data_IF_277570380576
#
_entry.id   IF_277570380576
#
_cell.length_a   1.000
_cell.length_b   1.000
_cell.length_c   1.000
_cell.angle_alpha   90.00
_cell.angle_beta   90.00
_cell.angle_gamma   90.00
#
_symmetry.space_group_name_H-M   'P 1'
#
loop_
_entity.id
_entity.type
_entity.pdbx_description
1 polymer ?
#
# COMPACT_ATOMS: atom_id res chain seq x y z
N UNK A 1 20.87 -2.40 -17.21
CA UNK A 1 19.97 -2.80 -16.18
C UNK A 1 20.27 -2.61 -14.90
N UNK A 2 21.20 -2.46 -14.32
CA UNK A 2 21.59 -2.07 -12.95
C UNK A 2 21.22 -0.85 -12.98
N UNK A 3 21.77 0.29 -13.47
CA UNK A 3 21.39 1.94 -13.90
C UNK A 3 19.94 2.14 -14.23
N UNK A 4 19.10 1.54 -14.94
CA UNK A 4 17.41 1.72 -15.17
C UNK A 4 17.44 0.78 -14.17
N UNK A 5 17.37 -0.09 -13.29
CA UNK A 5 16.49 -0.09 -12.10
C UNK A 5 16.60 0.49 -10.93
N UNK A 6 17.94 1.05 -10.97
CA UNK A 6 17.91 2.27 -10.03
C UNK A 6 17.14 3.34 -10.03
N UNK A 7 17.06 3.91 -11.94
CA UNK A 7 16.17 4.97 -11.95
C UNK A 7 14.90 5.04 -11.94
N UNK A 8 14.24 3.68 -12.05
CA UNK A 8 12.68 3.31 -11.33
C UNK A 8 12.15 3.71 -10.01
N UNK A 9 13.50 3.32 -9.06
CA UNK A 9 13.46 3.65 -7.63
C UNK A 9 13.36 5.01 -7.17
N UNK A 10 14.39 5.76 -8.42
CA UNK A 10 14.73 7.24 -8.04
C UNK A 10 13.28 7.74 -8.63
N UNK A 11 12.67 7.23 -9.88
CA UNK A 11 11.56 7.89 -10.31
C UNK A 11 10.34 7.90 -9.13
N UNK A 12 9.95 6.57 -8.82
CA UNK A 12 9.22 6.19 -7.55
C UNK A 12 9.31 6.87 -6.70
N UNK A 13 10.61 7.20 -5.88
CA UNK A 13 10.82 8.19 -4.62
C UNK A 13 10.12 9.44 -4.95
N UNK A 14 10.39 9.93 -6.26
CA UNK A 14 10.27 11.34 -6.73
C UNK A 14 8.51 11.50 -6.50
N UNK A 15 8.57 10.93 -7.74
CA UNK A 15 7.01 11.40 -8.35
C UNK A 15 5.76 10.47 -7.00
N UNK A 16 6.29 9.51 -6.68
CA UNK A 16 5.48 9.02 -5.50
C UNK A 16 5.38 9.73 -4.04
N UNK A 17 6.38 10.72 -3.98
CA UNK A 17 6.69 11.71 -2.78
C UNK A 17 7.04 10.35 -1.63
N UNK A 18 7.50 9.61 -1.83
CA UNK A 18 8.28 8.45 -1.03
C UNK A 18 9.40 8.73 0.07
N UNK A 19 9.28 9.04 1.24
CA UNK A 19 10.17 8.69 2.46
C UNK A 19 11.39 8.10 2.22
N UNK A 20 11.41 6.85 1.75
CA UNK A 20 12.64 6.00 1.55
C UNK A 20 11.82 4.91 -0.13
N UNK A 21 12.31 4.13 -0.43
CA UNK A 21 11.86 2.87 -1.32
C UNK A 21 13.05 2.40 -1.62
N UNK A 22 13.15 0.85 -1.21
CA UNK A 22 13.85 0.31 -1.46
C UNK A 22 13.82 -1.80 -2.50
N UNK A 23 14.28 -1.91 -3.47
CA UNK A 23 14.04 -2.98 -4.22
C UNK A 23 14.95 -3.69 -4.44
N UNK A 24 14.84 -5.01 -4.71
CA UNK A 24 15.50 -6.15 -5.14
C UNK A 24 14.77 -6.81 -6.15
N UNK A 25 15.58 -7.32 -7.09
CA UNK A 25 15.34 -8.39 -7.72
C UNK A 25 16.07 -9.54 -7.78
N UNK A 26 15.36 -10.54 -7.67
CA UNK A 26 16.25 -11.99 -7.46
C UNK A 26 15.92 -12.80 -8.42
N UNK A 27 16.78 -14.25 -7.66
CA UNK A 27 16.53 -15.55 -8.90
C UNK A 27 16.42 -16.92 -7.53
N UNK A 28 16.43 -18.21 -7.82
CA UNK A 28 16.22 -19.03 -7.24
C UNK A 28 17.64 -18.88 -6.48
N UNK A 29 18.82 -18.25 -6.54
CA UNK A 29 19.99 -18.41 -5.58
C UNK A 29 20.26 -17.29 -5.07
N UNK A 30 19.40 -15.70 -5.08
CA UNK A 30 19.31 -14.97 -4.57
C UNK A 30 18.86 -13.70 -5.54
N UNK A 31 19.50 -12.51 -4.50
CA UNK A 31 19.50 -11.06 -4.92
C UNK A 31 20.28 -10.67 -5.85
N UNK A 32 19.94 -10.55 -7.23
CA UNK A 32 20.85 -10.27 -8.37
C UNK A 32 20.84 -9.03 -8.56
N UNK A 33 19.99 -8.16 -7.77
CA UNK A 33 20.20 -7.00 -7.53
C UNK A 33 19.26 -6.26 -6.81
N UNK A 34 19.61 -4.89 -6.02
CA UNK A 34 19.09 -4.28 -5.19
C UNK A 34 19.41 -2.93 -5.14
N UNK A 35 18.30 -1.87 -4.67
CA UNK A 35 18.85 -0.35 -4.54
C UNK A 35 17.98 0.25 -3.99
N UNK A 36 18.11 1.55 -3.54
CA UNK A 36 17.16 1.99 -2.84
C UNK A 36 16.93 3.59 -3.41
N UNK A 37 16.22 4.41 -2.87
CA UNK A 37 16.56 5.68 -3.23
C UNK A 37 15.56 6.88 -2.16
N UNK A 38 16.02 7.80 -2.01
CA UNK A 38 15.09 8.67 -0.56
C UNK A 38 16.38 8.42 0.74
N UNK A 39 15.48 8.11 1.13
CA UNK A 39 16.51 8.07 2.97
C UNK A 39 15.80 6.41 3.34
N UNK A 40 16.32 5.91 2.24
CA UNK A 40 16.47 4.20 2.41
C UNK A 40 17.44 3.74 3.22
N UNK A 41 17.23 2.84 3.86
CA UNK A 41 18.02 2.42 4.73
C UNK A 41 18.72 1.23 3.32
N UNK A 42 19.80 0.77 4.49
CA UNK A 42 20.07 -1.12 3.34
C UNK A 42 19.71 -1.87 3.08
N UNK A 43 19.91 -2.71 2.69
CA UNK A 43 18.86 -4.59 2.58
C UNK A 43 18.41 -4.92 4.00
N UNK A 44 18.94 -4.46 5.28
CA UNK A 44 18.71 -4.84 6.46
C UNK A 44 17.86 -3.85 6.99
N UNK A 45 16.77 -2.98 6.37
CA UNK A 45 15.75 -2.02 7.11
C UNK A 45 14.76 -2.82 6.98
N UNK A 46 14.68 -2.71 8.27
CA UNK A 46 12.96 -3.61 8.11
C UNK A 46 11.74 -2.47 7.97
N UNK A 47 10.58 -3.07 7.33
CA UNK A 47 9.56 -2.34 6.75
C UNK A 47 7.97 -3.38 7.33
N UNK A 48 7.25 -2.88 7.44
CA UNK A 48 5.76 -3.56 7.91
C UNK A 48 5.51 -3.93 6.25
N UNK A 49 5.09 -5.09 5.95
CA UNK A 49 4.89 -5.91 5.00
C UNK A 49 3.45 -6.04 4.51
N UNK A 50 2.28 -5.87 5.51
CA UNK A 50 1.24 -5.66 5.52
C UNK A 50 0.56 -7.12 4.84
N UNK A 51 -0.19 -7.14 3.71
CA UNK A 51 -1.15 -8.36 3.39
C UNK A 51 0.21 -9.61 3.11
N UNK A 52 1.57 -8.98 2.97
CA UNK A 52 2.47 -10.30 2.69
C UNK A 52 2.65 -11.08 3.40
N UNK A 53 2.28 -10.58 4.40
CA UNK A 53 2.11 -11.51 5.89
C UNK A 53 0.49 -12.92 5.27
N UNK A 54 -0.31 -12.60 4.55
CA UNK A 54 -1.76 -14.02 4.26
C UNK A 54 -0.96 -15.01 3.33
N UNK A 55 0.51 -14.78 2.41
CA UNK A 55 0.83 -15.50 2.02
C UNK A 55 1.68 -16.66 3.11
N UNK A 56 2.36 -16.06 4.31
CA UNK A 56 2.71 -17.01 5.37
C UNK A 56 1.47 -17.64 5.87
N UNK A 57 0.46 -16.80 5.90
CA UNK A 57 -0.65 -17.76 6.83
C UNK A 57 -1.31 -18.67 6.04
N UNK A 58 -1.38 -18.44 4.87
CA UNK A 58 -1.46 -19.44 3.88
C UNK A 58 -1.22 -20.98 3.83
N UNK A 59 0.51 -20.26 4.08
CA UNK A 59 1.67 -21.45 3.85
C UNK A 59 1.26 -22.16 5.08
N UNK A 60 1.11 -21.72 6.58
CA UNK A 60 0.85 -22.38 7.35
C UNK A 60 -0.63 -23.42 7.27
N UNK A 61 -1.60 -22.76 6.78
CA UNK A 61 -2.90 -23.37 6.58
C UNK A 61 -2.61 -24.72 5.54
N UNK A 62 -2.08 -24.70 4.56
CA UNK A 62 -1.16 -25.68 3.92
C UNK A 62 -0.74 -26.78 4.48
N UNK A 63 0.71 -26.23 5.58
CA UNK A 63 0.90 -27.39 5.89
C UNK A 63 -0.01 -27.88 7.26
N UNK A 64 -0.85 -27.22 7.61
CA UNK A 64 -1.91 -28.31 8.55
C UNK A 64 -2.88 -29.57 8.40
N UNK A 65 -3.28 -28.66 6.93
CA UNK A 65 -3.71 -30.03 5.50
C UNK A 65 -2.34 -31.07 4.59
N UNK A 66 -1.44 -30.45 4.67
CA UNK A 66 -0.53 -32.06 4.93
C UNK A 66 0.00 -32.90 5.65
N UNK A 67 -0.60 -32.00 7.20
CA UNK A 67 -0.29 -32.63 8.25
C UNK A 67 -1.55 -33.50 8.85
N UNK A 68 -2.35 -34.04 7.61
CA UNK A 68 -3.69 -34.01 8.27
C UNK A 68 -4.70 -34.04 9.22
N UNK A 69 -4.14 -32.47 9.39
CA UNK A 69 -5.28 -31.84 10.81
C UNK A 69 -5.88 -31.48 10.21
N UNK A 70 -6.36 -30.98 9.19
CA UNK A 70 -7.59 -29.93 8.70
C UNK A 70 -7.69 -30.89 6.78
N UNK A 71 -9.03 -30.64 6.24
CA UNK A 71 -8.89 -30.57 4.73
C UNK A 71 -9.27 -29.63 4.55
N UNK A 72 -8.60 -28.74 3.26
CA UNK A 72 -9.34 -27.16 3.01
C UNK A 72 -11.11 -26.93 2.20
N UNK A 73 -11.65 -28.17 1.82
CA UNK A 73 -12.93 -28.18 2.47
C UNK A 73 -13.70 -28.33 3.87
N UNK A 74 -12.99 -28.37 4.70
CA UNK A 74 -13.62 -28.10 6.03
C UNK A 74 -14.38 -27.04 5.83
N UNK A 75 -16.07 -26.66 6.58
CA UNK A 75 -16.22 -25.95 7.22
C UNK A 75 -15.55 -25.19 7.99
N UNK A 76 -15.46 -24.02 8.25
CA UNK A 76 -14.65 -22.69 9.38
C UNK A 76 -15.14 -23.44 10.61
N UNK A 77 -16.34 -23.63 10.85
CA UNK A 77 -17.06 -23.98 11.82
C UNK A 77 -16.56 -25.17 12.66
N UNK A 78 -16.26 -26.62 11.84
CA UNK A 78 -15.62 -27.69 12.42
C UNK A 78 -14.08 -27.47 13.20
N UNK A 79 -13.64 -26.14 13.13
CA UNK A 79 -12.58 -25.89 13.31
C UNK A 79 -12.69 -24.60 14.48
N UNK A 80 -13.49 -23.36 14.18
CA UNK A 80 -13.77 -22.61 15.31
C UNK A 80 -15.01 -22.45 16.02
N UNK A 81 -16.04 -23.99 15.90
CA UNK A 81 -17.06 -23.75 16.43
C UNK A 81 -18.14 -22.80 15.91
N UNK A 82 -18.79 -22.44 16.85
CA UNK A 82 -19.64 -21.27 16.23
C UNK A 82 -19.52 -19.62 16.55
N UNK A 83 -19.19 -19.50 14.94
CA UNK A 83 -18.59 -18.14 14.63
C UNK A 83 -19.54 -17.77 13.01
N UNK A 84 -19.81 -16.58 13.12
CA UNK A 84 -20.55 -16.04 11.99
C UNK A 84 -20.58 -15.82 10.79
N UNK A 85 -19.31 -16.71 10.02
CA UNK A 85 -19.01 -17.69 8.54
C UNK A 85 -18.87 -18.95 8.28
N UNK A 86 -19.48 -19.50 9.78
CA UNK A 86 -19.23 -20.87 9.84
C UNK A 86 -19.49 -21.76 9.02
N UNK A 87 -19.92 -22.13 7.79
CA UNK A 87 -20.30 -22.85 6.64
C UNK A 87 -19.14 -22.36 5.88
N UNK A 88 -18.44 -21.13 5.77
CA UNK A 88 -17.72 -20.99 4.47
C UNK A 88 -16.42 -21.89 4.81
N UNK A 89 -15.70 -22.68 4.00
CA UNK A 89 -14.77 -23.43 3.78
C UNK A 89 -12.89 -22.89 3.65
N UNK A 90 -12.05 -23.65 4.45
CA UNK A 90 -11.22 -22.67 4.38
C UNK A 90 -10.58 -22.77 2.89
N UNK A 91 -10.61 -23.46 2.05
CA UNK A 91 -10.41 -22.61 0.67
C UNK A 91 -11.29 -21.42 0.23
N UNK A 92 -12.30 -21.57 0.44
CA UNK A 92 -12.98 -20.16 -0.17
C UNK A 92 -12.20 -19.15 1.20
N UNK A 93 -11.90 -19.12 2.05
CA UNK A 93 -11.22 -17.89 2.83
C UNK A 93 -10.37 -17.94 2.14
N UNK A 94 -9.29 -18.83 2.05
CA UNK A 94 -7.99 -18.33 1.29
C UNK A 94 -7.97 -17.69 0.18
N UNK A 95 -9.33 -17.87 -1.01
CA UNK A 95 -9.13 -17.47 -2.03
C UNK A 95 -9.87 -16.58 -2.41
N UNK A 96 -10.28 -15.86 -1.53
CA UNK A 96 -11.54 -14.57 -0.85
C UNK A 96 -12.63 -14.75 -1.81
N UNK A 97 -13.23 -15.65 -2.04
CA UNK A 97 -14.29 -16.72 -2.41
C UNK A 97 -15.26 -16.88 -1.61
N UNK A 98 -15.05 -16.16 -0.11
CA UNK A 98 -16.03 -16.46 0.57
C UNK A 98 -17.26 -15.84 0.60
N UNK A 99 -17.37 -15.05 0.27
CA UNK A 99 -18.43 -13.53 0.33
C UNK A 99 -18.73 -13.13 1.85
N UNK A 100 -17.49 -13.15 2.62
CA UNK A 100 -17.29 -12.45 3.87
C UNK A 100 -16.89 -11.04 3.56
N UNK A 101 -16.97 -10.11 4.32
CA UNK A 101 -17.14 -8.28 4.46
C UNK A 101 -15.89 -8.55 4.31
N UNK A 102 -15.29 -7.29 3.64
CA UNK A 102 -13.09 -6.95 3.71
C UNK A 102 -12.91 -6.69 4.79
N UNK A 103 -13.13 -6.03 5.92
CA UNK A 103 -12.71 -5.43 7.13
C UNK A 103 -13.98 -5.91 8.25
N UNK A 104 -13.21 -6.64 9.47
CA UNK A 104 -13.60 -6.40 10.29
C UNK A 104 -14.65 -5.07 10.91
N UNK A 105 -16.09 -5.34 11.66
CA UNK A 105 -16.46 -4.65 12.22
C UNK A 105 -15.66 -3.71 13.51
N UNK A 106 -15.84 -2.29 13.63
CA UNK A 106 -15.25 -2.07 14.77
C UNK A 106 -14.32 -0.79 14.01
N UNK A 107 -13.40 -0.07 15.01
CA UNK A 107 -12.55 1.08 14.39
C UNK A 107 -11.32 0.28 13.52
N UNK A 108 -10.73 1.32 12.54
CA UNK A 108 -10.10 0.64 11.65
C UNK A 108 -8.49 0.50 12.23
N UNK A 109 -8.73 -1.09 12.36
CA UNK A 109 -8.20 -2.02 12.51
C UNK A 109 -6.33 -2.22 12.50
N UNK A 110 -6.22 -1.31 11.35
CA UNK A 110 -4.80 -1.49 10.91
C UNK A 110 -4.02 -0.04 11.80
N UNK A 111 -4.91 0.88 12.39
CA UNK A 111 -4.33 1.81 13.28
C UNK A 111 -4.68 2.34 14.72
N UNK A 112 -5.46 0.73 14.99
CA UNK A 112 -5.81 1.07 16.35
C UNK A 112 -5.41 -0.91 17.30
N UNK A 113 -5.07 -0.66 18.54
CA UNK A 113 -4.90 -1.76 18.91
C UNK A 113 -6.07 -2.87 18.57
N UNK A 114 -5.41 -4.28 18.31
CA UNK A 114 -6.34 -5.32 18.23
C UNK A 114 -6.85 -5.88 19.29
N UNK A 115 -8.23 -6.25 18.90
CA UNK A 115 -8.76 -7.53 20.38
C UNK A 115 -8.35 -8.46 20.27
N UNK A 116 -8.58 -9.44 21.39
CA UNK A 116 -8.35 -10.61 20.97
C UNK A 116 -9.52 -11.48 20.08
N UNK A 117 -9.62 -12.95 19.59
CA UNK A 117 -10.25 -13.56 19.01
C UNK A 117 -12.03 -13.54 19.65
N UNK A 118 -12.54 -13.84 20.66
CA UNK A 118 -13.56 -13.83 21.15
C UNK A 118 -13.98 -12.42 20.86
N UNK A 119 -13.71 -11.21 20.93
CA UNK A 119 -13.88 -10.42 20.34
C UNK A 119 -13.98 -10.28 19.02
N UNK A 120 -13.19 -9.87 18.44
CA UNK A 120 -13.37 -10.26 16.69
C UNK A 120 -14.84 -11.25 16.17
N UNK A 121 -14.70 -12.61 16.97
CA UNK A 121 -16.17 -12.93 16.61
C UNK A 121 -17.43 -12.68 16.90
N UNK A 122 -17.24 -11.79 18.43
CA UNK A 122 -18.71 -11.46 18.96
C UNK A 122 -19.01 -9.78 17.97
N UNK A 123 -17.76 -9.18 17.45
CA UNK A 123 -17.89 -8.19 16.47
C UNK A 123 -18.61 -8.68 14.90
N UNK A 124 -17.99 -9.58 14.67
CA UNK A 124 -18.35 -10.32 13.07
C UNK A 124 -19.12 -11.86 12.87
N UNK A 125 -20.37 -11.27 13.22
CA UNK A 125 -21.63 -12.38 13.41
C UNK A 125 -22.15 -12.65 12.15
N UNK A 126 -21.42 -12.80 10.87
CA UNK A 126 -22.02 -12.96 9.93
C UNK A 126 -23.10 -12.15 8.91
N UNK A 127 -23.59 -11.16 9.70
CA UNK A 127 -24.29 -10.13 9.02
C UNK A 127 -24.23 -9.04 7.97
N UNK A 128 -22.30 -9.43 8.06
CA UNK A 128 -21.58 -8.22 7.21
C UNK A 128 -21.37 -9.02 5.46
N UNK A 129 -21.93 -10.34 5.74
CA UNK A 129 -22.07 -10.87 4.13
C UNK A 129 -22.25 -10.26 2.91
N UNK A 130 -21.10 -9.90 1.89
CA UNK A 130 -21.42 -9.55 0.74
C UNK A 130 -22.14 -10.21 -0.65
N UNK A 131 -21.67 -11.90 -0.15
CA UNK A 131 -22.11 -12.24 -1.20
C UNK A 131 -22.08 -14.15 -0.48
N UNK A 132 -23.24 -15.21 -1.53
CA UNK A 132 -22.93 -16.14 -1.56
C UNK A 132 -21.88 -16.91 -1.73
N UNK A 133 -21.15 -17.53 -0.25
CA UNK A 133 -19.74 -18.32 -0.45
C UNK A 133 -18.95 -19.05 -2.26
N UNK A 134 -18.50 -18.90 -2.81
CA UNK A 134 -18.03 -19.13 -4.13
C UNK A 134 -18.50 -18.15 -5.54
N UNK A 135 -19.60 -17.52 -5.13
CA UNK A 135 -19.80 -16.21 -6.37
C UNK A 135 -18.79 -15.77 -7.12
N UNK A 136 -18.27 -15.09 -6.53
CA UNK A 136 -17.01 -14.14 -7.04
C UNK A 136 -15.52 -14.02 -6.01
N UNK A 137 -14.63 -13.16 -6.36
CA UNK A 137 -13.45 -12.67 -5.57
C UNK A 137 -14.11 -11.88 -4.73
N UNK A 138 -14.07 -11.37 -3.52
CA UNK A 138 -14.26 -10.59 -2.46
C UNK A 138 -12.87 -10.24 -1.49
N UNK A 139 -12.06 -9.82 -1.54
CA UNK A 139 -10.67 -9.79 -0.83
C UNK A 139 -11.41 -9.37 0.74
N UNK A 140 -11.19 -10.18 1.70
CA UNK A 140 -11.32 -10.16 2.96
C UNK A 140 -10.35 -10.58 4.16
N UNK A 141 -9.94 -8.97 4.85
CA UNK A 141 -8.87 -9.57 6.06
C UNK A 141 -9.85 -10.40 6.78
N UNK A 142 -10.47 -10.09 7.43
CA UNK A 142 -11.67 -10.91 8.33
C UNK A 142 -11.26 -12.32 7.86
N UNK A 143 -11.65 -12.90 6.71
CA UNK A 143 -11.32 -14.27 6.60
C UNK A 143 -9.98 -14.72 6.95
N UNK A 144 -8.69 -14.20 6.53
CA UNK A 144 -7.37 -14.40 7.29
C UNK A 144 -6.89 -14.68 8.47
N UNK A 145 -7.51 -13.48 9.34
CA UNK A 145 -7.78 -13.14 11.04
C UNK A 145 -8.46 -15.35 11.26
N UNK A 146 -9.44 -15.45 10.99
CA UNK A 146 -9.91 -16.93 11.02
C UNK A 146 -9.10 -18.04 10.73
N UNK A 147 -8.47 -17.85 9.52
CA UNK A 147 -7.87 -18.82 8.86
C UNK A 147 -6.56 -18.76 9.80
N UNK A 148 -6.14 -18.12 10.86
CA UNK A 148 -4.95 -17.83 11.68
C UNK A 148 -5.26 -18.23 12.77
N UNK A 149 -6.57 -18.00 13.22
CA UNK A 149 -7.03 -18.91 14.32
C UNK A 149 -7.19 -20.49 14.07
N UNK A 150 -7.91 -20.97 12.90
CA UNK A 150 -7.88 -22.09 12.48
C UNK A 150 -6.63 -22.83 13.03
N UNK A 151 -5.26 -22.46 12.22
CA UNK A 151 -4.17 -23.09 11.94
C UNK A 151 -3.77 -23.19 13.99
N UNK A 152 -4.07 -22.00 14.21
CA UNK A 152 -3.81 -21.80 16.06
C UNK A 152 -3.99 -23.09 16.68
N UNK A 153 -5.14 -23.03 16.35
CA UNK A 153 -5.90 -24.34 17.77
C UNK A 153 -5.26 -25.12 17.01
N UNK A 154 -5.16 -25.46 15.40
CA UNK A 154 -4.94 -27.48 15.02
C UNK A 154 -3.32 -27.52 15.15
N UNK A 155 -2.88 -26.80 15.01
CA UNK A 155 -1.19 -26.78 15.82
C UNK A 155 -1.05 -26.54 17.59
N UNK A 156 -2.50 -26.37 18.17
CA UNK A 156 -2.28 -25.91 19.65
C UNK A 156 -1.10 -24.71 20.09
N UNK A 157 -0.93 -24.13 19.61
CA UNK A 157 0.45 -23.21 19.50
C UNK A 157 -0.67 -21.15 18.92
N UNK A 158 -0.11 -20.42 19.41
CA UNK A 158 -0.37 -19.27 18.41
C UNK A 158 0.18 -18.59 17.22
N UNK A 159 -0.91 -18.36 16.42
CA UNK A 159 -0.62 -18.00 15.07
C UNK A 159 1.08 -17.24 15.02
N UNK A 160 1.75 -16.30 15.97
CA UNK A 160 2.84 -15.66 15.79
C UNK A 160 3.52 -16.61 16.18
N UNK A 161 3.91 -17.80 17.11
CA UNK A 161 4.37 -19.00 17.37
C UNK A 161 4.91 -19.92 16.39
N UNK A 162 3.95 -20.33 15.33
CA UNK A 162 3.50 -20.97 14.19
C UNK A 162 4.51 -19.96 12.95
N UNK A 163 4.12 -18.90 12.92
CA UNK A 163 5.19 -18.13 12.05
C UNK A 163 6.58 -18.11 12.38
N UNK A 164 6.41 -18.44 13.22
CA UNK A 164 8.10 -17.86 13.86
C UNK A 164 9.35 -19.48 14.05
N UNK A 165 8.02 -20.23 14.67
CA UNK A 165 8.87 -22.02 14.54
C UNK A 165 9.03 -22.31 13.05
N UNK A 166 7.52 -22.54 13.21
CA UNK A 166 7.61 -23.21 11.32
C UNK A 166 7.79 -22.73 9.80
N UNK A 167 7.83 -21.04 10.15
CA UNK A 167 8.64 -20.83 8.57
C UNK A 167 10.00 -19.58 8.83
N UNK A 168 9.78 -19.11 10.03
CA UNK A 168 10.66 -17.55 10.20
C UNK A 168 12.26 -18.75 10.46
N UNK A 169 12.14 -19.45 11.44
CA UNK A 169 13.52 -19.99 11.86
C UNK A 169 13.96 -21.29 11.13
N UNK A 170 13.10 -22.25 10.14
CA UNK A 170 13.85 -22.55 9.49
C UNK A 170 14.30 -22.04 7.96
N UNK A 171 13.92 -21.12 7.97
CA UNK A 171 14.45 -20.44 6.93
C UNK A 171 15.72 -19.10 7.14
N UNK A 172 15.88 -19.06 8.28
CA UNK A 172 17.01 -18.31 8.78
C UNK A 172 16.10 -17.10 8.59
N UNK A 173 15.11 -16.34 8.63
CA UNK A 173 14.28 -15.01 8.64
C UNK A 173 14.36 -14.72 9.82
N UNK A 174 15.36 -13.72 10.15
CA UNK A 174 16.18 -12.99 11.16
C UNK A 174 15.48 -11.77 11.36
N UNK A 175 15.43 -11.30 10.58
CA UNK A 175 15.02 -9.79 10.54
C UNK A 175 13.53 -9.76 10.44
N UNK A 176 12.73 -10.97 9.98
CA UNK A 176 11.19 -10.75 9.97
C UNK A 176 10.38 -10.84 12.05
N UNK A 177 9.84 -10.22 11.88
CA UNK A 177 9.23 -10.40 13.36
C UNK A 177 7.52 -10.04 13.53
N UNK A 178 7.28 -10.43 14.79
CA UNK A 178 5.82 -9.79 14.80
C UNK A 178 5.23 -8.41 14.97
N UNK A 179 6.51 -7.61 15.56
CA UNK A 179 6.53 -6.40 16.14
C UNK A 179 7.91 -5.60 15.54
N UNK A 180 7.73 -4.36 15.35
CA UNK A 180 9.35 -4.11 14.77
C UNK A 180 10.08 -4.04 15.47
N UNK A 181 11.37 -4.05 15.00
CA UNK A 181 12.88 -4.09 15.96
C UNK A 181 13.40 -2.68 16.06
N UNK A 182 14.02 -2.71 17.21
CA UNK A 182 14.56 -1.58 16.94
C UNK A 182 15.51 -1.10 15.80
N UNK A 183 15.26 0.23 15.62
CA UNK A 183 15.81 0.94 13.92
C UNK A 183 14.99 0.72 12.65
N UNK A 184 13.75 -0.06 12.77
CA UNK A 184 12.68 -0.06 11.63
C UNK A 184 12.20 1.10 11.56
N UNK A 185 12.38 1.04 9.98
CA UNK A 185 11.64 2.48 9.48
C UNK A 185 10.29 2.61 10.11
N UNK A 186 10.47 4.11 10.44
CA UNK A 186 8.89 4.92 10.27
C UNK A 186 7.87 5.00 8.92
N UNK A 187 6.61 4.48 9.58
CA UNK A 187 5.69 4.61 8.77
C UNK A 187 5.49 5.85 8.11
N UNK A 188 4.82 6.56 6.89
CA UNK A 188 4.52 8.04 6.94
C UNK A 188 3.34 8.07 6.27
N UNK A 189 2.43 9.29 6.34
CA UNK A 189 1.20 9.79 5.49
C UNK A 189 2.04 10.45 5.32
N UNK A 190 1.83 11.11 4.06
CA UNK A 190 1.91 12.01 3.32
C UNK A 190 1.13 13.25 3.19
N UNK A 191 0.92 14.40 3.31
CA UNK A 191 -0.07 15.16 3.55
C UNK A 191 -0.44 15.69 1.68
N UNK A 192 -1.36 15.42 0.94
CA UNK A 192 -1.25 15.55 -0.38
C UNK A 192 -1.04 16.72 -0.83
N UNK A 193 -1.48 18.42 -0.28
CA UNK A 193 -1.34 19.62 -0.59
C UNK A 193 -0.50 19.91 -0.52
N UNK A 194 0.43 19.61 0.96
CA UNK A 194 1.55 20.52 1.56
C UNK A 194 2.67 19.29 1.31
N UNK A 195 3.11 18.58 1.13
CA UNK A 195 3.87 17.39 1.58
C UNK A 195 4.38 17.35 2.77
N UNK A 196 3.54 17.72 3.83
CA UNK A 196 4.34 17.32 5.45
C UNK A 196 3.83 16.17 5.77
N UNK A 197 5.18 15.44 6.04
CA UNK A 197 4.94 14.10 6.64
C UNK A 197 3.91 13.51 8.46
N UNK A 198 3.25 13.29 8.09
CA UNK A 198 2.90 12.41 9.51
C UNK A 198 3.03 11.19 10.29
N UNK A 199 3.35 11.36 11.67
CA UNK A 199 3.80 9.50 11.38
C UNK A 199 2.08 8.91 11.64
N UNK A 200 2.53 7.72 11.09
CA UNK A 200 1.15 6.57 11.17
C UNK A 200 1.33 5.79 12.38
N UNK A 201 0.82 5.35 12.85
CA UNK A 201 0.62 4.71 14.35
C UNK A 201 0.98 2.71 14.21
N UNK A 202 2.42 2.51 14.91
CA UNK A 202 2.54 1.40 15.04
C UNK A 202 1.78 0.49 15.92
N UNK A 203 0.96 -0.43 15.46
CA UNK A 203 0.20 -1.11 16.51
C UNK A 203 0.08 -2.55 16.31
N UNK A 204 -0.10 -3.32 17.38
CA UNK A 204 -0.37 -4.47 17.56
C UNK A 204 -2.01 -4.87 17.45
N UNK A 205 -2.09 -5.71 15.92
CA UNK A 205 -3.61 -5.79 15.59
C UNK A 205 -4.33 -6.30 16.00
N UNK A 206 -3.23 -7.53 17.17
CA UNK A 206 -4.31 -8.77 17.64
C UNK A 206 -4.79 -9.56 16.95
N UNK A 207 -6.03 -9.87 16.97
CA UNK A 207 -6.44 -11.16 16.40
C UNK A 207 -6.31 -11.11 14.87
N UNK A 208 -6.32 -9.68 14.39
CA UNK A 208 -5.69 -9.24 12.71
C UNK A 208 -4.72 -9.72 12.50
N UNK A 209 -3.65 -10.00 13.39
CA UNK A 209 -2.17 -9.83 13.00
C UNK A 209 -2.32 -11.29 11.46
N UNK A 210 -2.96 -12.33 11.60
CA UNK A 210 -2.70 -13.17 10.31
C UNK A 210 -2.46 -12.52 9.16
N UNK A 211 -3.34 -11.40 8.88
CA UNK A 211 -3.72 -10.58 7.60
C UNK A 211 -2.95 -9.61 7.21
N UNK A 212 -1.98 -9.19 7.97
CA UNK A 212 -1.10 -8.11 7.51
C UNK A 212 -0.28 -7.54 8.63
N UNK A 213 -0.15 -8.12 9.90
CA UNK A 213 1.26 -7.86 10.93
C UNK A 213 2.38 -7.94 10.86
N UNK A 214 3.16 -8.59 10.35
CA UNK A 214 4.64 -8.53 9.88
C UNK A 214 5.43 -7.68 9.45
N UNK A 215 6.45 -7.29 9.94
CA UNK A 215 7.80 -6.76 9.62
C UNK A 215 9.23 -7.71 8.73
N UNK A 216 9.42 -6.84 7.64
CA UNK A 216 10.79 -7.55 7.13
C UNK A 216 11.53 -6.55 6.40
N UNK A 217 12.85 -7.43 6.38
CA UNK A 217 13.57 -6.57 5.19
C UNK A 217 13.57 -7.42 3.72
N UNK A 218 14.12 -6.42 3.05
CA UNK A 218 14.28 -7.27 1.87
C UNK A 218 15.09 -8.39 1.41
N UNK A 219 16.00 -8.84 1.81
CA UNK A 219 16.72 -9.94 2.36
C UNK A 219 15.91 -11.42 2.52
N UNK A 220 14.81 -10.89 4.20
CA UNK A 220 14.13 -11.73 3.91
C UNK A 220 12.63 -11.98 3.40
N UNK A 221 12.78 -10.83 2.43
CA UNK A 221 11.82 -11.14 1.23
C UNK A 221 12.28 -11.55 -0.08
N UNK A 222 13.16 -11.59 0.05
CA UNK A 222 13.96 -12.26 -1.60
C UNK A 222 14.03 -13.77 -0.75
N UNK A 223 14.19 -13.88 0.15
CA UNK A 223 14.37 -15.61 0.58
C UNK A 223 12.88 -16.69 0.43
N UNK A 224 11.81 -15.46 0.90
CA UNK A 224 10.52 -16.08 0.92
C UNK A 224 9.66 -15.71 -0.77
N UNK A 225 10.58 -15.17 -1.30
CA UNK A 225 9.79 -15.15 -2.29
C UNK A 225 10.49 -16.30 -3.48
N UNK A 226 12.11 -16.62 -2.93
CA UNK A 226 11.93 -17.87 -3.31
C UNK A 226 11.42 -19.39 -2.87
N UNK A 227 10.82 -19.36 -1.59
CA UNK A 227 9.85 -20.32 -1.23
C UNK A 227 8.53 -20.61 -2.20
N UNK A 228 8.09 -19.07 -2.11
CA UNK A 228 6.88 -18.93 -3.32
C UNK A 228 7.25 -19.22 -4.81
N UNK A 229 8.39 -19.34 -5.04
CA UNK A 229 9.03 -19.92 -6.64
C UNK A 229 9.56 -21.19 -6.57
N UNK A 230 9.28 -22.06 -5.34
CA UNK A 230 9.53 -23.82 -5.22
C UNK A 230 11.28 -24.06 -4.94
N UNK A 231 11.79 -22.75 -4.43
CA UNK A 231 13.30 -23.28 -4.07
C UNK A 231 13.52 -24.44 -2.68
N UNK A 232 12.20 -24.17 -1.54
CA UNK A 232 12.20 -25.15 -0.60
C UNK A 232 11.42 -25.80 -0.59
N UNK A 233 11.13 -27.04 -1.50
CA UNK A 233 10.48 -28.29 -1.16
C UNK A 233 10.39 -29.12 0.24
N UNK A 234 11.44 -28.86 1.18
CA UNK A 234 11.28 -29.13 2.20
C UNK A 234 10.68 -28.27 3.73
N UNK A 235 10.23 -27.03 3.14
CA UNK A 235 9.29 -25.90 3.68
C UNK A 235 8.12 -26.27 3.08
N UNK A 236 7.76 -26.31 1.89
CA UNK A 236 6.55 -26.68 0.95
C UNK A 236 6.69 -27.70 -0.30
N UNK A 237 6.24 -28.67 -0.56
CA UNK A 237 6.03 -29.31 -0.95
C UNK A 237 5.39 -28.87 -2.85
N UNK A 238 6.47 -29.33 -3.77
CA UNK A 238 6.21 -28.91 -4.78
C UNK A 238 4.08 -28.86 -5.40
N UNK A 239 3.66 -30.20 -4.55
CA UNK A 239 2.12 -30.35 -5.03
C UNK A 239 1.45 -29.17 -4.19
N UNK A 240 2.01 -28.88 -2.82
CA UNK A 240 0.90 -28.06 -2.14
C UNK A 240 1.48 -26.67 -2.74
N UNK A 241 2.59 -26.37 -3.26
CA UNK A 241 3.00 -25.08 -3.87
C UNK A 241 2.04 -24.90 -5.15
N UNK A 242 2.00 -26.14 -6.05
CA UNK A 242 1.18 -26.01 -7.10
C UNK A 242 -0.40 -26.17 -6.88
N UNK A 243 -1.05 -26.60 -6.06
CA UNK A 243 -2.30 -26.25 -5.70
C UNK A 243 -2.71 -24.71 -5.27
N UNK A 244 -1.59 -24.21 -4.47
CA UNK A 244 -1.66 -22.52 -4.08
C UNK A 244 -1.67 -21.77 -5.23
N UNK A 245 -0.86 -22.03 -6.13
CA UNK A 245 -1.02 -21.11 -7.29
C UNK A 245 -1.88 -21.50 -8.55
N UNK A 246 -2.54 -22.73 -8.09
CA UNK A 246 -4.02 -22.84 -9.10
C UNK A 246 -4.96 -21.47 -9.24
N UNK A 247 -5.45 -21.02 -9.87
CA UNK A 247 -6.32 -20.24 -9.87
C UNK A 247 -7.85 -20.69 -9.28
N UNK A 248 -8.15 -20.41 -8.32
CA UNK A 248 -9.53 -20.77 -7.18
C UNK A 248 -10.45 -19.12 -7.80
N UNK A 249 -9.83 -18.04 -7.97
CA UNK A 249 -10.64 -17.06 -8.86
C UNK A 249 -9.86 -16.22 -9.61
N UNK A 250 -9.81 -15.67 -11.03
CA UNK A 250 -9.55 -15.53 -11.90
C UNK A 250 -7.85 -14.64 -11.64
N UNK A 251 -7.83 -14.10 -10.49
CA UNK A 251 -6.62 -13.99 -10.67
C UNK A 251 -6.17 -14.04 -8.96
N UNK A 252 -6.66 -14.87 -8.41
CA UNK A 252 -6.04 -15.59 -7.34
C UNK A 252 -5.93 -16.76 -6.67
N UNK A 253 -5.18 -17.32 -6.12
CA UNK A 253 -4.99 -18.65 -5.82
C UNK A 253 -5.73 -18.94 -4.25
N UNK A 254 -4.81 -19.94 -3.79
CA UNK A 254 -4.74 -19.88 -2.07
C UNK A 254 -4.00 -18.60 -1.14
N UNK A 255 -4.05 -18.07 -1.25
CA UNK A 255 -3.11 -16.92 -0.24
C UNK A 255 -2.18 -16.35 -1.09
N UNK A 256 -2.59 -16.57 -2.82
CA UNK A 256 -1.60 -15.81 -3.52
C UNK A 256 -2.42 -15.17 -4.55
N UNK A 257 -1.79 -13.93 -4.80
CA UNK A 257 -2.19 -12.55 -6.12
C UNK A 257 -1.57 -13.65 -7.16
N UNK A 258 -2.33 -13.58 -8.21
CA UNK A 258 -1.76 -14.43 -9.66
C UNK A 258 -1.72 -13.24 -10.83
N UNK A 259 -0.60 -13.55 -11.51
CA UNK A 259 -0.82 -12.14 -12.77
C UNK A 259 0.17 -12.61 -13.63
N UNK A 260 0.43 -11.99 -15.09
CA UNK A 260 0.86 -12.47 -16.19
C UNK A 260 2.18 -11.08 -16.54
N UNK A 261 3.08 -11.35 -16.70
CA UNK A 261 4.10 -10.60 -17.19
C UNK A 261 4.63 -11.19 -18.42
N UNK A 262 5.30 -9.69 -19.27
CA UNK A 262 5.36 -10.49 -20.90
C UNK A 262 6.61 -11.82 -20.69
N UNK A 263 7.37 -12.08 -19.68
CA UNK A 263 7.92 -13.17 -19.75
C UNK A 263 7.47 -14.65 -19.05
N UNK A 264 6.70 -14.46 -18.33
CA UNK A 264 5.42 -15.37 -17.97
C UNK A 264 4.33 -15.28 -16.83
N UNK A 265 4.39 -15.95 -15.77
CA UNK A 265 3.35 -15.72 -14.88
C UNK A 265 3.97 -14.90 -13.64
N UNK A 266 3.57 -14.39 -12.83
CA UNK A 266 3.19 -13.91 -11.65
C UNK A 266 2.87 -14.31 -10.33
N UNK A 267 3.63 -14.84 -9.41
CA UNK A 267 2.61 -15.22 -7.94
C UNK A 267 3.02 -14.64 -6.72
N UNK A 268 2.53 -14.07 -6.42
CA UNK A 268 2.84 -13.16 -4.88
C UNK A 268 1.80 -12.66 -4.11
N UNK A 269 2.72 -11.44 -3.77
CA UNK A 269 1.14 -10.59 -2.72
C UNK A 269 1.95 -9.23 -2.44
N UNK A 270 0.70 -8.81 -2.35
CA UNK A 270 0.85 -6.99 -2.26
C UNK A 270 0.84 -7.07 -1.40
N UNK A 271 1.10 -5.38 -0.57
CA UNK A 271 1.40 -5.64 1.02
C UNK A 271 0.85 -3.64 1.83
N UNK A 272 0.05 -3.38 2.19
CA UNK A 272 -0.58 -2.36 2.29
C UNK A 272 -0.76 -1.83 3.58
N UNK A 273 -0.22 -1.17 4.37
CA UNK A 273 -0.42 -0.89 5.94
C UNK A 273 -0.34 0.54 6.32
N UNK A 274 -0.66 1.33 7.16
CA UNK A 274 -0.36 2.90 7.24
C UNK A 274 0.90 2.79 7.06
N UNK A 275 1.35 3.49 6.63
CA UNK A 275 2.52 4.53 6.33
C UNK A 275 3.49 3.44 5.92
N UNK A 276 2.95 2.59 4.95
CA UNK A 276 3.65 1.37 4.55
C UNK A 276 2.98 0.91 3.28
N UNK A 277 3.95 0.60 1.47
CA UNK A 277 3.20 -0.06 0.78
C UNK A 277 5.10 -1.01 0.38
N UNK A 278 4.14 -2.47 -0.25
CA UNK A 278 5.13 -3.69 0.00
C UNK A 278 4.69 -4.35 -1.52
N UNK A 279 5.69 -4.96 -1.98
CA UNK A 279 5.46 -6.07 -2.68
C UNK A 279 6.29 -6.91 -3.12
N UNK A 280 5.34 -8.58 -3.55
CA UNK A 280 6.45 -9.72 -3.52
C UNK A 280 6.27 -10.26 -4.48
N UNK A 281 6.53 -10.38 -5.80
CA UNK A 281 6.04 -10.82 -6.53
C UNK A 281 7.42 -11.95 -7.35
N UNK A 282 7.34 -13.28 -7.46
CA UNK A 282 8.37 -14.41 -8.67
C UNK A 282 7.22 -14.95 -9.56
N UNK A 283 8.05 -15.24 -10.90
CA UNK A 283 7.64 -15.80 -11.84
C UNK A 283 8.21 -17.75 -11.42
N UNK A 284 7.08 -18.39 -10.97
CA UNK A 284 7.39 -20.03 -10.51
C UNK A 284 8.19 -20.46 -11.80
N UNK A 285 8.17 -20.15 -13.18
CA UNK A 285 9.19 -20.94 -14.37
C UNK A 285 10.25 -20.65 -14.13
N UNK A 286 10.90 -19.59 -14.30
CA UNK A 286 12.02 -18.84 -14.25
C UNK A 286 13.13 -18.89 -12.91
N UNK A 287 12.04 -18.73 -11.75
CA UNK A 287 12.24 -18.43 -10.16
C UNK A 287 12.91 -16.89 -10.39
N UNK A 288 12.82 -15.91 -11.08
CA UNK A 288 13.02 -14.58 -11.10
C UNK A 288 11.87 -13.73 -10.33
N UNK A 289 12.21 -12.68 -9.55
CA UNK A 289 11.00 -12.39 -8.76
C UNK A 289 11.64 -10.69 -8.56
N UNK A 290 10.74 -9.92 -8.07
CA UNK A 290 11.13 -8.94 -7.11
C UNK A 290 10.63 -8.57 -5.80
N UNK A 291 11.01 -7.95 -4.82
CA UNK A 291 10.41 -7.70 -3.30
C UNK A 291 10.62 -5.84 -4.06
N UNK A 292 9.24 -5.09 -3.28
CA UNK A 292 9.66 -4.03 -3.19
C UNK A 292 9.40 -3.13 -1.76
N UNK A 293 9.62 -2.20 -1.10
CA UNK A 293 8.79 -2.24 0.37
C UNK A 293 9.70 0.02 0.06
N UNK A 294 8.22 0.29 0.63
CA UNK A 294 8.32 1.46 0.76
C UNK A 294 7.80 2.23 1.90
N UNK A 295 8.18 3.28 3.04
CA UNK A 295 7.48 3.90 4.09
C UNK A 295 6.81 4.94 3.73
N UNK A 296 5.27 4.71 3.24
CA UNK A 296 4.85 5.78 2.96
C UNK A 296 3.27 5.12 2.68
N UNK A 297 2.34 5.82 3.21
CA UNK A 297 0.65 5.19 2.89
C UNK A 297 0.14 5.08 1.51
N UNK A 298 0.67 6.00 0.67
CA UNK A 298 0.31 5.95 -0.82
C UNK A 298 1.52 6.91 -1.64
N UNK A 299 1.28 6.52 -3.00
CA UNK A 299 2.18 7.11 -4.13
C UNK A 299 2.88 6.40 -5.15
N UNK A 300 2.99 5.16 -4.70
CA UNK A 300 3.05 4.21 -5.84
C UNK A 300 2.08 2.88 -5.80
N UNK A 301 2.00 2.12 -7.47
CA UNK A 301 1.64 0.81 -7.63
C UNK A 301 2.88 -0.22 -6.73
N UNK A 302 3.10 -0.69 -5.77
CA UNK A 302 4.15 -1.43 -5.10
C UNK A 302 4.15 -2.79 -6.43
N UNK A 303 3.08 -3.39 -7.00
CA UNK A 303 3.10 -4.40 -8.25
C UNK A 303 3.71 -3.70 -9.45
N UNK A 304 3.26 -2.90 -9.70
CA UNK A 304 3.76 -2.34 -11.05
C UNK A 304 5.00 -1.50 -11.09
N UNK A 305 5.44 -1.60 -9.93
CA UNK A 305 7.09 -1.50 -9.72
C UNK A 305 7.91 -2.47 -9.45
N UNK A 306 7.18 -3.41 -8.92
CA UNK A 306 8.00 -4.77 -8.87
C UNK A 306 8.35 -5.19 -10.26
N UNK A 307 6.69 -5.23 -10.94
CA UNK A 307 7.35 -5.91 -12.36
C UNK A 307 8.12 -4.98 -13.38
N UNK A 308 8.32 -3.65 -13.02
CA UNK A 308 9.30 -3.11 -13.62
C UNK A 308 10.33 -3.26 -13.55
N UNK A 309 10.82 -3.90 -12.46
CA UNK A 309 11.89 -4.44 -11.68
C UNK A 309 12.57 -5.49 -12.45
N UNK A 310 11.65 -6.43 -12.56
CA UNK A 310 11.80 -7.81 -13.33
C UNK A 310 12.34 -7.27 -14.78
N UNK A 311 11.25 -6.22 -15.00
CA UNK A 311 11.71 -6.63 -16.78
C UNK A 311 12.63 -5.73 -17.55
N UNK A 312 12.73 -4.52 -16.42
CA UNK A 312 13.28 -3.43 -17.00
C UNK A 312 12.96 -2.40 -17.49
N UNK A 313 13.02 -0.86 -18.26
CA UNK A 313 12.30 -0.11 -19.01
C UNK A 313 13.25 0.41 -20.08
N UNK A 314 12.73 -0.49 -21.03
CA UNK A 314 13.79 -0.29 -22.38
C UNK A 314 13.76 0.87 -22.48
N UNK A 315 12.83 1.74 -22.39
CA UNK A 315 12.63 3.43 -22.71
C UNK A 315 12.55 4.34 -22.35
N UNK A 316 13.11 4.42 -21.18
CA UNK A 316 13.23 4.95 -19.73
C UNK A 316 14.82 5.93 -20.23
N UNK A 317 14.28 7.35 -20.26
CA UNK A 317 15.13 8.33 -20.65
C UNK A 317 16.03 8.15 -19.43
N UNK A 318 17.23 9.00 -19.55
CA UNK A 318 18.85 8.77 -18.98
C UNK A 318 18.49 9.81 -18.07
N UNK A 319 17.61 11.16 -17.94
CA UNK A 319 17.09 11.53 -16.86
C UNK A 319 16.68 10.97 -15.58
N UNK A 320 17.65 11.13 -14.23
CA UNK A 320 17.06 11.06 -13.18
C UNK A 320 16.44 12.21 -12.24
N UNK A 321 15.21 12.02 -12.05
CA UNK A 321 14.46 13.49 -11.08
C UNK A 321 15.42 13.74 -9.94
N UNK A 322 14.96 15.06 -9.52
CA UNK A 322 15.69 15.17 -8.11
C UNK A 322 14.82 14.77 -7.40
N UNK A 323 15.45 14.00 -6.28
CA UNK A 323 14.91 13.20 -4.91
C UNK A 323 13.74 14.13 -4.21
N UNK A 324 12.77 13.81 -4.40
CA UNK A 324 11.65 14.64 -3.38
C UNK A 324 11.86 14.46 -1.84
N UNK A 325 11.51 15.84 -1.55
CA UNK A 325 12.10 16.41 0.03
C UNK A 325 10.93 16.37 0.52
N UNK A 326 10.50 15.79 1.88
CA UNK A 326 9.15 16.51 2.64
C UNK A 326 9.12 17.94 3.03
N UNK A 327 7.82 18.33 3.16
CA UNK A 327 7.74 20.05 3.35
C UNK A 327 7.89 20.08 4.60
N UNK A 328 8.92 20.78 5.32
CA UNK A 328 9.34 20.66 6.63
C UNK A 328 8.12 21.89 7.43
N UNK A 329 7.87 23.09 6.81
CA UNK A 329 6.92 23.85 6.81
C UNK A 329 6.06 24.82 5.62
N UNK A 330 4.74 25.05 5.54
CA UNK A 330 4.42 26.02 5.14
C UNK A 330 4.45 27.47 5.54
N UNK A 331 4.88 28.58 4.76
CA UNK A 331 4.89 29.89 5.62
C UNK A 331 3.27 30.03 6.14
N UNK A 332 3.39 30.76 7.37
CA UNK A 332 1.43 31.19 7.77
C UNK A 332 1.03 31.67 7.09
N UNK A 333 1.62 32.72 5.97
CA UNK A 333 1.02 33.86 5.07
C UNK A 333 0.73 33.04 4.27
N UNK A 334 0.72 31.74 4.13
CA UNK A 334 0.11 31.07 2.30
C UNK A 334 -0.43 29.51 3.07
N UNK A 335 -0.41 29.20 4.41
CA UNK A 335 -1.06 28.41 4.84
C UNK A 335 -1.88 27.69 4.38
N UNK A 336 -2.97 28.13 4.81
CA UNK A 336 -4.54 28.29 3.83
C UNK A 336 -4.52 27.72 2.43
N UNK A 337 -3.63 28.40 1.46
CA UNK A 337 -3.72 28.16 0.30
C UNK A 337 -4.12 26.90 -0.47
N UNK A 338 -3.28 25.73 0.21
CA UNK A 338 -3.01 24.37 -0.69
C UNK A 338 -4.23 23.63 -0.33
N UNK A 339 -4.78 23.16 -0.95
CA UNK A 339 -6.03 22.46 -1.12
C UNK A 339 -6.87 22.57 -2.99
N UNK A 340 -7.58 22.04 -2.49
CA UNK A 340 -8.93 22.63 -3.48
C UNK A 340 -9.15 24.03 -3.97
N UNK A 341 -9.20 24.37 -5.45
CA UNK A 341 -9.65 25.57 -5.95
C UNK A 341 -10.32 25.53 -7.12
N UNK A 342 -11.31 26.50 -7.32
CA UNK A 342 -12.46 26.33 -8.44
C UNK A 342 -11.73 27.53 -9.53
N UNK A 343 -11.58 27.90 -10.70
CA UNK A 343 -12.01 28.89 -11.40
C UNK A 343 -13.20 28.83 -12.33
N UNK A 344 -14.42 29.38 -11.85
CA UNK A 344 -15.37 29.01 -12.27
C UNK A 344 -15.92 27.32 -11.80
N UNK A 345 -16.09 26.66 -12.76
CA UNK A 345 -15.95 25.17 -12.71
C UNK A 345 -14.70 24.13 -13.11
N UNK A 346 -13.71 24.80 -12.99
CA UNK A 346 -12.60 24.38 -13.44
C UNK A 346 -11.81 23.97 -11.71
N UNK A 347 -11.59 22.89 -11.67
CA UNK A 347 -11.28 21.99 -10.52
C UNK A 347 -9.76 22.39 -10.66
N UNK A 348 -8.61 22.92 -9.56
CA UNK A 348 -7.77 23.08 -9.60
C UNK A 348 -6.83 22.44 -8.50
N UNK A 349 -6.17 21.65 -8.36
CA UNK A 349 -5.42 20.70 -7.09
C UNK A 349 -4.50 21.74 -7.02
N UNK A 350 -4.03 22.43 -5.77
CA UNK A 350 -3.59 23.71 -5.55
C UNK A 350 -2.25 22.84 -4.21
N UNK A 351 -0.97 22.94 -4.80
CA UNK A 351 -0.26 22.60 -3.84
C UNK A 351 0.98 23.41 -3.68
N UNK A 352 1.47 23.10 -2.04
CA UNK A 352 2.56 23.58 -1.68
C UNK A 352 4.01 22.46 -2.10
N UNK A 353 4.94 23.00 -2.78
CA UNK A 353 6.07 22.06 -3.56
C UNK A 353 6.95 22.71 -3.66
N UNK A 354 8.16 22.58 -3.49
CA UNK A 354 9.60 23.16 -3.68
C UNK A 354 9.25 24.93 -2.97
N UNK A 355 9.11 25.32 -1.95
CA UNK A 355 9.19 26.42 -1.76
C UNK A 355 8.34 27.43 -2.74
N UNK A 356 6.93 27.44 -3.27
CA UNK A 356 6.25 27.58 -3.96
C UNK A 356 4.87 26.81 -4.10
N UNK A 357 3.97 27.72 -4.74
CA UNK A 357 2.47 26.99 -5.14
C UNK A 357 2.43 26.53 -6.33
N UNK A 358 2.20 25.60 -6.70
CA UNK A 358 1.68 25.00 -7.99
C UNK A 358 0.12 24.88 -7.82
N UNK A 359 -0.40 25.51 -9.42
CA UNK A 359 -1.84 25.04 -9.62
C UNK A 359 -1.90 23.96 -10.44
N UNK A 360 -2.34 23.17 -10.64
CA UNK A 360 -2.48 21.91 -11.16
C UNK A 360 -3.95 21.64 -11.73
N UNK A 361 -4.41 21.50 -13.05
CA UNK A 361 -5.19 21.67 -13.64
C UNK A 361 -5.74 20.13 -13.50
N UNK A 362 -7.35 19.74 -12.67
CA UNK A 362 -7.01 18.77 -12.68
C UNK A 362 -8.14 17.48 -14.14
N UNK A 363 -8.66 18.97 -15.12
CA UNK A 363 -9.40 18.04 -16.02
C UNK A 363 -8.26 17.66 -17.07
N UNK A 364 -7.18 18.23 -17.16
CA UNK A 364 -6.03 18.02 -17.90
C UNK A 364 -4.73 17.11 -17.64
N UNK A 365 -5.21 16.14 -16.68
CA UNK A 365 -4.02 15.46 -15.73
C UNK A 365 -3.85 15.71 -14.85
N UNK A 366 -4.12 16.53 -14.16
CA UNK A 366 -3.28 16.93 -13.06
C UNK A 366 -2.12 17.76 -13.09
N UNK A 367 -1.74 18.49 -14.92
CA UNK A 367 -0.49 19.12 -15.02
C UNK A 367 -0.28 20.13 -14.20
N UNK A 368 1.01 20.55 -14.24
CA UNK A 368 1.06 22.15 -13.41
C UNK A 368 0.54 23.08 -14.74
N UNK A 369 -0.50 23.72 -14.52
CA UNK A 369 -0.24 25.44 -15.62
C UNK A 369 0.35 25.77 -14.56
N UNK A 370 0.37 26.33 -13.56
CA UNK A 370 1.01 27.73 -13.17
C UNK A 370 1.43 27.54 -11.81
N UNK A 371 2.73 28.13 -11.59
CA UNK A 371 3.22 28.30 -10.16
C UNK A 371 3.54 29.35 -9.69
N UNK A 372 3.55 29.62 -8.31
CA UNK A 372 4.00 30.97 -7.88
C UNK A 372 5.04 30.90 -6.75
N UNK A 373 6.19 31.59 -6.34
CA UNK A 373 6.94 31.74 -5.78
C UNK A 373 6.81 32.70 -4.48
N UNK A 374 6.97 32.77 -3.01
CA UNK A 374 7.20 33.76 -2.07
C UNK A 374 8.31 34.88 -2.56
N UNK A 375 7.95 36.12 -2.97
CA UNK A 375 9.41 36.96 -3.14
C UNK A 375 8.41 37.98 -2.48
N UNK A 376 9.51 38.05 -1.94
CA UNK A 376 9.46 39.38 -0.66
C UNK A 376 7.83 39.53 0.24
N UNK A 377 7.45 38.20 0.25
CA UNK A 377 6.07 38.21 1.08
C UNK A 377 4.99 38.40 -0.10
N UNK A 378 5.14 38.21 -1.14
CA UNK A 378 4.21 37.95 -2.31
C UNK A 378 4.45 37.16 -3.06
N UNK A 379 3.13 36.39 -3.31
CA UNK A 379 3.87 35.40 -4.51
C UNK A 379 3.47 35.90 -5.62
N UNK A 380 4.33 35.38 -6.61
CA UNK A 380 4.93 35.66 -8.01
C UNK A 380 4.79 34.79 -8.94
N UNK A 381 3.77 34.68 -9.89
CA UNK A 381 4.38 33.78 -10.93
C UNK A 381 5.20 33.30 -11.57
N UNK A 382 5.68 32.43 -11.41
CA UNK A 382 7.36 32.24 -12.11
C UNK A 382 7.32 31.24 -13.51
N UNK A 383 6.11 30.34 -13.67
CA UNK A 383 5.74 29.61 -14.61
C UNK A 383 4.57 29.75 -14.96
N UNK A 384 3.82 29.17 -16.31
CA UNK A 384 2.70 29.45 -16.92
C UNK A 384 2.17 30.97 -17.43
N UNK A 385 0.46 30.48 -17.34
CA UNK A 385 0.07 31.75 -17.83
C UNK A 385 0.37 32.75 -17.28
N UNK A 386 0.06 32.81 -15.73
CA UNK A 386 0.49 33.92 -15.08
C UNK A 386 1.82 34.53 -14.58
N UNK A 387 2.84 34.05 -15.12
CA UNK A 387 4.17 34.51 -14.90
C UNK A 387 4.32 35.83 -15.23
N UNK A 388 5.02 35.87 -13.98
CA UNK A 388 5.40 37.88 -13.63
C UNK A 388 4.19 38.67 -12.80
N UNK A 389 2.94 37.68 -12.87
CA UNK A 389 1.71 38.37 -12.02
C UNK A 389 1.84 37.88 -10.53
N UNK A 390 1.07 38.66 -9.96
CA UNK A 390 0.95 38.67 -8.76
C UNK A 390 -0.29 37.90 -8.00
N UNK A 391 -0.15 36.57 -7.62
CA UNK A 391 -1.32 36.06 -6.84
C UNK A 391 -1.69 36.56 -5.22
N UNK A 392 -3.12 37.22 -5.46
CA UNK A 392 -3.64 38.32 -4.47
C UNK A 392 -4.46 37.16 -3.27
N UNK A 393 -4.29 37.54 -2.25
CA UNK A 393 -4.35 36.11 -1.03
C UNK A 393 -5.44 36.89 -0.49
N UNK A 394 -7.08 36.96 -1.15
CA UNK A 394 -8.11 38.02 -0.03
C UNK A 394 -8.39 37.27 0.84
N UNK A 395 -8.83 38.22 2.37
CA UNK A 395 -8.74 37.46 3.08
C UNK A 395 -10.13 38.08 3.83
N UNK A 396 -10.97 37.32 5.01
CA UNK A 396 -12.16 37.49 5.51
C UNK A 396 -11.73 38.18 6.89
N UNK A 397 -12.74 38.70 7.47
CA UNK A 397 -12.03 39.42 8.98
C UNK A 397 -11.62 38.05 9.68
N UNK A 398 -11.44 37.56 10.20
CA UNK A 398 -10.71 36.45 11.04
C UNK A 398 -9.42 35.96 10.60
N UNK A 399 -9.62 36.51 9.18
CA UNK A 399 -7.76 36.26 8.79
C UNK A 399 -7.80 35.09 7.96
N UNK A 400 -8.80 34.23 8.08
CA UNK A 400 -9.17 32.81 7.09
C UNK A 400 -8.93 33.23 5.36
N UNK A 401 -8.54 32.65 4.64
CA UNK A 401 -8.59 33.06 3.34
C UNK A 401 -9.35 32.69 2.75
N UNK A 402 -10.18 33.83 1.82
CA UNK A 402 -12.06 33.81 1.36
C UNK A 402 -11.82 33.28 -0.07
N UNK A 403 -10.84 34.23 -0.96
CA UNK A 403 -11.02 33.54 -2.19
C UNK A 403 -8.88 34.17 -2.45
N UNK A 404 -8.70 33.69 -4.13
CA UNK A 404 -7.13 33.92 -4.78
C UNK A 404 -7.68 35.09 -5.57
N UNK A 405 -6.81 35.78 -6.08
CA UNK A 405 -7.45 36.22 -7.71
C UNK A 405 -5.78 36.50 -8.00
N UNK A 406 -5.82 36.65 -9.28
CA UNK A 406 -4.58 36.64 -10.18
C UNK A 406 -5.32 37.38 -11.57
N UNK A 407 -4.86 38.59 -11.58
CA UNK A 407 -5.42 39.55 -12.89
C UNK A 407 -6.57 39.49 -12.72
N UNK A 408 -7.59 38.89 -13.80
CA UNK A 408 -8.76 38.60 -13.62
C UNK A 408 -9.06 37.07 -13.45
N UNK A 409 -8.56 36.39 -12.83
CA UNK A 409 -8.49 35.19 -12.25
C UNK A 409 -9.51 34.91 -11.29
N UNK A 410 -10.45 34.95 -10.93
CA UNK A 410 -11.10 34.47 -9.33
C UNK A 410 -10.94 32.93 -8.59
N UNK A 411 -10.41 32.48 -7.83
CA UNK A 411 -10.37 31.13 -7.62
C UNK A 411 -10.94 31.22 -6.21
N UNK A 412 -11.97 30.54 -5.98
CA UNK A 412 -12.92 30.15 -4.83
C UNK A 412 -13.06 28.44 -4.48
N UNK A 413 -12.88 28.43 -3.29
CA UNK A 413 -13.07 26.93 -2.64
C UNK A 413 -14.70 26.18 -3.13
N UNK A 414 -15.10 26.76 -3.58
CA UNK A 414 -16.77 25.78 -4.14
C UNK A 414 -16.98 26.15 -5.89
N UNK A 415 -17.24 25.69 -6.39
CA UNK A 415 -17.57 26.19 -8.27
C UNK A 415 -18.54 27.48 -7.76
N UNK A 416 -18.28 28.43 -8.77
CA UNK A 416 -18.86 29.81 -8.83
C UNK A 416 -19.58 30.67 -7.35
N UNK A 417 -18.48 30.34 -6.50
CA UNK A 417 -19.03 30.87 -4.68
C UNK A 417 -19.93 32.03 -5.13
N UNK A 418 -21.23 31.97 -4.41
CA UNK A 418 -22.08 32.82 -4.83
C UNK A 418 -21.83 34.30 -3.83
N UNK A 419 -20.68 33.85 -3.01
CA UNK A 419 -20.43 35.07 -1.57
C UNK A 419 -19.01 35.85 -2.33
N UNK A 420 -18.77 35.76 -3.88
CA UNK A 420 -17.28 36.37 -4.07
C UNK A 420 -18.25 36.71 -5.51
N UNK A 421 -17.79 38.07 -5.76
CA UNK A 421 -17.84 38.75 -6.93
C UNK A 421 -16.82 38.09 -7.89
N UNK A 422 -17.51 37.20 -9.12
CA UNK A 422 -16.41 36.70 -10.08
C UNK A 422 -16.86 38.10 -11.55
N UNK A 423 -15.36 38.45 -12.08
CA UNK A 423 -16.07 38.99 -13.50
C UNK A 423 -16.73 38.54 -14.50
N UNK A 424 -17.59 39.42 -14.79
CA UNK A 424 -18.53 38.53 -15.49
C UNK A 424 -20.05 38.46 -14.98
N UNK A 425 -20.00 38.26 -13.79
CA UNK A 425 -21.13 37.13 -12.99
C UNK A 425 -21.51 35.98 -13.04
N UNK A 426 -21.84 35.75 -12.33
CA UNK A 426 -22.05 33.98 -12.05
C UNK A 426 -22.95 33.33 -13.47
N UNK A 427 -22.81 32.49 -14.11
CA UNK A 427 -23.83 31.61 -14.93
C UNK A 427 -25.27 31.79 -14.37
N UNK A 428 -25.96 31.88 -15.40
CA UNK A 428 -27.33 31.59 -15.07
C UNK A 428 -27.64 30.21 -15.20
N UNK A 429 -28.48 29.33 -14.23
CA UNK A 429 -28.91 27.98 -14.20
C UNK A 429 -30.33 28.12 -15.42
N UNK A 430 -30.24 27.10 -15.68
CA UNK A 430 -31.16 27.13 -17.28
C UNK A 430 -32.76 27.23 -16.50
#
# INVERSE_FOLDING_TARGET
MSDQRQRLLDVAQAEGRLTSVVGAVFDRYGAVWAGGAGQAPGLDGQYRIGSITKTMTAVLVVQARDAGLLDLDDPLADHLGDVGYGEVTLREALAHSSGMQSEPRGPWWERTRGGDFAALVAANDGSGRVAPAGAWFHYSNLGFALLGEVVARRFGATWRELVTDRLLRPLGLRATSYLPRPGAQPGWSVDHFTGIRVHEPLTDTGAMAPAGQLWSTLADLVTWGQVLGGARPDLLSASSLTEMQRPVTPDYGLGLMLGVHPGGRLVGHNGSMPGFLAALHVDPGSGIGAAVLANATTGIDPRELAVALIEGDPDADDTRPAPWRPTVVVPDDVSGVPGLWFWGNTAYDVRWHNDGLELRAMARGNVVTDRFELVHGVLIGVLGYHRGEQLVLVRRPDGTIHHLECATFVYTRTPYDPDVEIPGGHPRRP
#
